data_IF_713288510996
#
_entry.id   IF_713288510996
#
_cell.length_a   1.000
_cell.length_b   1.000
_cell.length_c   1.000
_cell.angle_alpha   90.00
_cell.angle_beta   90.00
_cell.angle_gamma   90.00
#
_symmetry.space_group_name_H-M   'P 1'
#
loop_
_entity.id
_entity.type
_entity.pdbx_description
1 polymer ?
#
# COMPACT_ATOMS: atom_id res chain seq x y z
N UNK A 1 7.75 -2.04 -7.74
CA UNK A 1 7.54 -2.21 -6.13
C UNK A 1 8.19 -2.02 -5.08
N UNK A 2 7.90 -0.73 -4.53
CA UNK A 2 8.23 -0.30 -3.31
C UNK A 2 7.76 -1.23 -2.01
N UNK A 3 9.06 -1.95 -1.09
CA UNK A 3 8.66 -2.50 -0.11
C UNK A 3 8.74 -2.33 0.75
N UNK A 4 7.76 -2.20 2.04
CA UNK A 4 7.77 -1.60 2.91
C UNK A 4 8.15 -2.59 3.87
N UNK A 5 8.32 -3.37 5.03
CA UNK A 5 8.15 -4.32 6.01
C UNK A 5 6.98 -4.80 6.35
N UNK A 6 5.77 -3.71 6.44
CA UNK A 6 4.14 -4.12 6.36
C UNK A 6 3.38 -3.75 5.44
N UNK A 7 4.03 -3.45 4.12
CA UNK A 7 2.95 -3.42 2.99
C UNK A 7 3.17 -3.83 1.89
N UNK A 8 2.85 -4.27 0.76
CA UNK A 8 3.19 -4.64 -0.47
C UNK A 8 2.14 -3.01 -1.19
N UNK A 9 3.05 -3.22 -2.39
CA UNK A 9 2.18 -1.88 -3.26
C UNK A 9 2.47 -2.03 -4.39
N UNK A 10 1.81 -2.29 -5.47
CA UNK A 10 1.61 -2.69 -6.78
C UNK A 10 0.73 -1.36 -7.93
N UNK A 11 1.38 -1.58 -9.02
CA UNK A 11 0.45 -0.41 -10.06
C UNK A 11 0.04 -1.39 -10.99
N UNK A 12 -0.94 -1.42 -11.62
CA UNK A 12 -0.84 -2.16 -12.90
C UNK A 12 -1.22 -1.19 -14.21
N UNK A 13 -0.63 -1.59 -15.15
CA UNK A 13 -0.95 -0.54 -16.65
C UNK A 13 -1.97 0.10 -16.95
N UNK A 14 -2.87 -1.00 -16.47
CA UNK A 14 -4.49 0.25 -16.02
C UNK A 14 -4.24 1.55 -15.12
N UNK A 15 -3.38 1.50 -14.45
CA UNK A 15 -3.62 2.75 -13.35
C UNK A 15 -4.10 2.65 -12.19
N UNK A 16 -3.83 1.14 -12.08
CA UNK A 16 -4.74 0.41 -10.67
C UNK A 16 -4.00 0.52 -9.10
N UNK A 17 -3.59 1.21 -8.39
CA UNK A 17 -2.34 1.03 -7.70
C UNK A 17 -3.44 -0.01 -6.13
N UNK A 18 -3.00 -0.85 -6.25
CA UNK A 18 -2.42 -2.05 -4.81
C UNK A 18 -1.88 -1.88 -3.78
N UNK A 19 -2.99 -1.67 -2.61
CA UNK A 19 -1.73 -1.67 -1.31
C UNK A 19 -2.41 -2.74 -0.63
N UNK A 20 -1.42 -3.61 -0.03
CA UNK A 20 -1.61 -4.79 0.80
C UNK A 20 -1.10 -4.33 1.84
N UNK A 21 -1.66 -4.74 3.29
CA UNK A 21 -0.99 -4.94 4.47
C UNK A 21 -0.73 -6.54 4.72
N UNK A 22 0.34 -6.64 4.93
CA UNK A 22 0.75 -8.21 4.92
C UNK A 22 1.17 -8.35 6.42
N UNK A 23 0.31 -8.30 7.32
CA UNK A 23 0.39 -8.87 8.57
C UNK A 23 -0.72 -9.79 9.39
N UNK A 24 -0.61 -10.88 8.74
CA UNK A 24 -1.76 -12.20 8.92
C UNK A 24 -1.72 -12.24 10.27
N UNK A 25 -0.54 -12.35 11.20
CA UNK A 25 -0.54 -13.13 11.86
C UNK A 25 -1.05 -11.31 13.40
N UNK A 26 -0.82 -10.77 12.77
CA UNK A 26 -1.10 -9.67 13.59
C UNK A 26 -2.84 -8.84 13.29
N UNK A 27 -3.43 -9.81 12.24
CA UNK A 27 -4.77 -9.57 11.55
C UNK A 27 -4.54 -7.90 10.96
N UNK A 28 -3.35 -7.38 10.73
CA UNK A 28 -3.29 -6.63 9.27
C UNK A 28 -3.22 -5.49 10.54
N UNK A 29 -2.91 -5.34 11.74
CA UNK A 29 -2.99 -4.22 12.77
C UNK A 29 -2.57 -3.03 12.06
N UNK A 30 -2.82 -1.68 12.33
CA UNK A 30 -2.46 -0.56 11.52
C UNK A 30 -1.59 -0.34 12.76
N UNK A 31 -0.64 -0.26 13.23
CA UNK A 31 0.37 0.12 13.63
C UNK A 31 1.23 1.75 13.45
N UNK A 32 1.49 2.65 14.32
CA UNK A 32 1.71 3.80 13.74
C UNK A 32 2.93 3.49 13.12
N UNK A 33 3.50 2.15 12.22
CA UNK A 33 5.09 1.83 11.61
C UNK A 33 4.04 1.88 10.06
N UNK A 34 2.64 0.72 10.02
CA UNK A 34 1.83 0.61 9.23
C UNK A 34 1.13 2.00 8.75
N UNK A 35 0.98 2.70 9.41
CA UNK A 35 0.10 3.85 8.85
C UNK A 35 1.34 5.20 8.18
N UNK A 36 2.08 5.18 8.59
CA UNK A 36 3.63 5.69 8.52
C UNK A 36 4.19 5.37 6.86
N UNK A 37 4.15 3.99 6.96
CA UNK A 37 3.91 3.86 5.10
C UNK A 37 2.80 3.57 4.72
N UNK A 38 1.97 3.98 5.17
CA UNK A 38 0.88 3.58 4.33
C UNK A 38 0.27 5.06 3.55
N UNK A 39 0.83 6.30 4.31
CA UNK A 39 1.01 7.71 4.27
C UNK A 39 2.22 7.33 2.72
N UNK A 40 3.61 7.09 3.02
CA UNK A 40 4.10 6.87 1.95
C UNK A 40 3.69 5.98 0.60
N UNK A 41 3.25 5.02 0.49
CA UNK A 41 2.42 4.55 -0.47
C UNK A 41 1.18 5.21 -0.95
N UNK A 42 0.17 6.16 -0.14
CA UNK A 42 -0.72 7.11 -1.15
C UNK A 42 0.30 7.98 -1.92
N UNK A 43 1.09 8.84 -1.15
CA UNK A 43 2.03 9.50 -2.41
C UNK A 43 2.36 9.02 -3.54
N UNK A 44 3.30 7.69 -3.27
CA UNK A 44 3.81 6.66 -4.08
C UNK A 44 2.76 6.66 -5.41
N UNK A 45 1.10 6.09 -5.15
CA UNK A 45 0.30 5.97 -5.68
C UNK A 45 -0.19 7.34 -6.46
N UNK A 46 -0.13 8.20 -5.67
CA UNK A 46 -0.19 9.86 -6.36
C UNK A 46 0.93 9.63 -7.75
N UNK A 47 1.76 9.79 -7.09
CA UNK A 47 3.00 9.88 -8.07
C UNK A 47 3.19 9.42 -9.50
N UNK A 48 2.50 8.06 -9.22
CA UNK A 48 2.53 6.96 -9.85
C UNK A 48 0.99 7.08 -11.28
N UNK A 49 0.24 8.83 -10.79
CA UNK A 49 -0.91 8.92 -11.34
C UNK A 49 -2.27 7.60 -10.90
N UNK A 50 -1.92 6.95 -10.24
CA UNK A 50 -3.07 6.19 -10.20
C UNK A 50 -4.10 6.50 -10.21
N UNK A 51 -4.97 5.87 -11.20
CA UNK A 51 -6.55 6.38 -11.22
C UNK A 51 -7.57 5.81 -10.17
N UNK A 52 -7.14 4.91 -9.70
CA UNK A 52 -7.64 3.81 -8.57
C UNK A 52 -6.87 3.43 -7.41
N UNK A 53 -7.43 3.37 -6.62
CA UNK A 53 -6.83 2.73 -4.95
C UNK A 53 -7.74 1.78 -4.74
N UNK A 54 -6.99 0.40 -4.73
CA UNK A 54 -7.68 -0.88 -3.74
C UNK A 54 -6.56 -0.85 -2.80
N UNK A 55 -7.42 -0.90 -1.61
CA UNK A 55 -6.67 -1.17 0.00
C UNK A 55 -7.04 -2.49 0.26
N UNK A 56 -6.29 -3.55 0.43
CA UNK A 56 -6.35 -4.89 0.96
C UNK A 56 -5.76 -5.50 2.02
N UNK A 57 -5.97 -6.31 2.67
CA UNK A 57 -5.26 -7.49 3.92
C UNK A 57 -5.83 -8.50 3.80
#
# INVERSE_FOLDING_TARGET
MSDWDTLAFDVDDDGVATITVDRPEKLNSLTVETLEALEEALAAARDAEARCLVLAG
#
